data_IF_213269691772
#
_entry.id   IF_213269691772
#
_cell.length_a   1.000
_cell.length_b   1.000
_cell.length_c   1.000
_cell.angle_alpha   90.00
_cell.angle_beta   90.00
_cell.angle_gamma   90.00
#
_symmetry.space_group_name_H-M   'P 1'
#
loop_
_entity.id
_entity.type
_entity.pdbx_description
1 polymer ?
#
# COMPACT_ATOMS: atom_id res chain seq x y z
N UNK A 1 17.55 3.54 -19.01
CA UNK A 1 15.65 2.77 -19.21
C UNK A 1 16.01 2.25 -17.60
N UNK A 2 15.10 2.49 -16.70
CA UNK A 2 14.82 2.36 -15.40
C UNK A 2 14.01 0.46 -16.12
N UNK A 3 14.74 -0.56 -15.58
CA UNK A 3 14.18 -2.05 -15.43
C UNK A 3 12.42 -2.01 -15.34
N UNK A 4 11.93 -2.43 -15.46
CA UNK A 4 10.06 -2.96 -14.94
C UNK A 4 9.96 -3.08 -13.44
N UNK A 5 11.10 -4.19 -12.53
CA UNK A 5 11.20 -4.16 -11.58
C UNK A 5 11.13 -3.20 -10.51
N UNK A 6 11.99 -2.47 -10.87
CA UNK A 6 12.47 -0.71 -10.10
C UNK A 6 11.04 0.04 -10.21
N UNK A 7 10.04 -0.32 -11.00
CA UNK A 7 8.85 0.30 -11.20
C UNK A 7 7.92 -0.20 -9.27
N UNK A 8 7.94 -0.99 -9.08
CA UNK A 8 7.09 -1.51 -7.92
C UNK A 8 7.74 -1.33 -6.81
N UNK A 9 8.84 -1.70 -6.68
CA UNK A 9 9.70 -1.13 -5.49
C UNK A 9 9.41 0.17 -5.10
N UNK A 10 9.88 1.12 -6.08
CA UNK A 10 9.42 2.42 -5.81
C UNK A 10 8.02 3.22 -5.66
N UNK A 11 7.49 2.50 -6.37
CA UNK A 11 5.68 2.63 -5.82
C UNK A 11 5.81 2.14 -4.32
N UNK A 12 5.61 0.94 -4.08
CA UNK A 12 5.78 0.57 -2.66
C UNK A 12 6.51 0.99 -2.26
N UNK A 13 8.07 1.90 -2.21
CA UNK A 13 8.51 2.58 -1.27
C UNK A 13 7.18 4.34 -0.75
N UNK A 14 6.84 4.55 -2.21
CA UNK A 14 6.54 5.79 -1.99
C UNK A 14 5.03 5.49 -1.49
N UNK A 15 4.53 4.56 -1.15
CA UNK A 15 2.79 4.45 -0.94
C UNK A 15 3.02 4.23 1.23
N UNK A 16 4.50 3.25 1.12
CA UNK A 16 4.93 3.07 2.54
C UNK A 16 5.34 4.44 3.14
N UNK A 17 5.94 5.75 2.72
CA UNK A 17 6.12 7.04 2.94
C UNK A 17 5.04 7.77 3.31
N UNK A 18 4.24 7.93 2.38
CA UNK A 18 3.02 8.22 2.43
C UNK A 18 1.72 7.65 3.63
N UNK A 19 1.52 6.37 3.58
CA UNK A 19 0.78 6.04 5.18
C UNK A 19 1.49 6.52 6.42
N UNK A 20 2.90 5.97 5.82
CA UNK A 20 3.75 6.36 7.38
C UNK A 20 3.30 8.22 8.08
N UNK A 21 3.24 8.80 6.79
CA UNK A 21 3.17 10.49 7.52
C UNK A 21 1.79 11.05 7.55
N UNK A 22 0.84 10.10 7.05
CA UNK A 22 -0.68 10.15 6.99
C UNK A 22 -1.41 9.84 8.12
N UNK A 23 -2.15 9.99 9.11
CA UNK A 23 -2.76 9.41 9.92
C UNK A 23 -4.70 9.70 9.63
N UNK A 24 -4.90 10.37 8.47
CA UNK A 24 -6.46 10.31 8.82
C UNK A 24 -7.11 9.66 7.60
N UNK A 25 -8.18 9.20 7.98
CA UNK A 25 -8.93 8.22 6.82
C UNK A 25 -9.16 8.80 5.38
N UNK A 26 -8.82 9.81 5.14
CA UNK A 26 -9.08 10.18 3.39
C UNK A 26 -7.75 9.50 3.15
N UNK A 27 -6.89 9.79 3.99
CA UNK A 27 -5.49 9.06 3.24
C UNK A 27 -4.97 8.18 2.91
N UNK A 28 -6.08 6.91 4.13
CA UNK A 28 -5.77 5.18 3.89
C UNK A 28 -6.76 5.25 2.92
N UNK A 29 -7.79 5.57 2.76
CA UNK A 29 -8.38 5.52 0.75
C UNK A 29 -7.85 5.83 0.16
N UNK A 30 -7.37 6.63 -0.13
CA UNK A 30 -5.84 6.94 -0.99
C UNK A 30 -5.14 5.48 -1.27
N UNK A 31 -4.31 5.91 -0.26
CA UNK A 31 -3.44 4.61 -0.27
C UNK A 31 -4.19 2.91 -0.97
N UNK A 32 -5.33 2.46 -0.35
CA UNK A 32 -6.03 1.68 -0.93
C UNK A 32 -6.47 1.64 -2.36
N UNK A 33 -6.56 2.89 -2.90
CA UNK A 33 -6.50 3.12 -4.43
C UNK A 33 -5.22 2.85 -4.99
N UNK A 34 -4.13 3.35 -4.84
CA UNK A 34 -3.16 3.21 -4.84
C UNK A 34 -2.42 1.59 -5.07
N UNK A 35 -3.00 0.70 -3.93
CA UNK A 35 -2.73 -0.60 -3.75
C UNK A 35 -3.86 -1.26 -5.00
N UNK A 36 -5.02 -0.92 -5.02
CA UNK A 36 -5.79 -1.24 -6.22
C UNK A 36 -5.49 -1.11 -7.76
N UNK A 37 -4.98 0.22 -7.95
CA UNK A 37 -3.64 0.58 -8.80
C UNK A 37 -2.80 -0.82 -9.04
N UNK A 38 -1.56 -1.13 -8.36
CA UNK A 38 -0.82 -1.84 -8.41
C UNK A 38 -1.04 -3.14 -8.67
N UNK A 39 -2.37 -3.76 -8.35
CA UNK A 39 -2.96 -4.74 -8.57
C UNK A 39 -3.00 -5.00 -9.88
N UNK A 40 -3.38 -3.96 -10.90
CA UNK A 40 -3.15 -3.83 -12.27
C UNK A 40 -1.66 -4.67 -13.00
N UNK A 41 -0.72 -4.22 -12.38
CA UNK A 41 0.64 -4.36 -13.00
C UNK A 41 0.77 -5.72 -12.76
N UNK A 42 1.80 -6.08 -13.53
CA UNK A 42 2.54 -7.47 -13.48
C UNK A 42 3.43 -8.01 -12.36
N UNK A 43 3.03 -8.63 -11.63
CA UNK A 43 3.89 -9.04 -10.12
C UNK A 43 3.11 -7.99 -8.81
N UNK A 44 2.36 -7.40 -9.34
CA UNK A 44 1.55 -6.55 -8.40
C UNK A 44 1.10 -7.11 -7.23
N UNK A 45 0.31 -8.06 -7.53
CA UNK A 45 -0.49 -8.91 -6.59
C UNK A 45 0.54 -9.20 -5.24
N UNK A 46 1.85 -9.60 -5.51
CA UNK A 46 2.69 -10.29 -4.59
C UNK A 46 2.85 -9.12 -3.21
N UNK A 47 3.30 -7.87 -4.20
CA UNK A 47 3.70 -6.77 -3.67
C UNK A 47 2.33 -5.95 -2.97
N UNK A 48 1.34 -6.06 -3.43
CA UNK A 48 0.62 -5.48 -2.32
C UNK A 48 0.10 -6.58 -1.43
N UNK A 49 0.38 -7.99 -1.09
CA UNK A 49 -0.33 -8.94 -0.24
C UNK A 49 1.10 -8.36 0.45
N UNK A 50 2.43 -8.19 0.49
CA UNK A 50 3.73 -7.59 1.17
C UNK A 50 3.27 -6.49 1.63
N UNK A 51 3.25 -5.90 1.10
CA UNK A 51 2.75 -3.91 1.44
C UNK A 51 1.24 -4.02 2.78
N UNK A 52 0.21 -5.00 2.41
CA UNK A 52 -0.94 -5.06 3.29
C UNK A 52 -0.48 -5.82 4.14
N UNK A 53 0.16 -6.87 4.51
CA UNK A 53 1.37 -7.51 5.79
C UNK A 53 2.08 -6.12 6.37
N UNK A 54 3.09 -5.14 5.86
CA UNK A 54 3.50 -4.53 6.64
C UNK A 54 2.47 -3.66 7.16
N UNK A 55 1.65 -3.08 6.69
CA UNK A 55 0.89 -1.83 7.02
C UNK A 55 -0.19 -2.68 8.24
N UNK A 56 -0.70 -3.61 8.37
CA UNK A 56 -1.27 -4.40 9.45
C UNK A 56 -0.49 -4.74 10.47
N UNK A 57 0.87 -4.81 10.48
CA UNK A 57 1.50 -5.24 11.76
C UNK A 57 1.82 -3.78 12.19
N UNK A 58 2.57 -2.91 11.26
CA UNK A 58 2.90 -1.63 11.72
C UNK A 58 2.36 -0.79 12.54
N UNK A 59 0.70 -0.88 12.06
CA UNK A 59 -0.69 -0.02 11.69
C UNK A 59 -1.62 -0.36 12.96
N UNK A 60 -1.26 -1.62 13.28
CA UNK A 60 -2.61 -2.41 14.36
C UNK A 60 -3.25 -1.37 15.21
N UNK A 61 -2.96 -0.09 15.52
CA UNK A 61 -3.48 0.47 15.90
C UNK A 61 -4.76 1.36 15.42
N UNK A 62 -4.31 1.60 14.12
CA UNK A 62 -5.22 2.64 13.35
C UNK A 62 -6.26 1.79 12.73
N UNK A 63 -7.63 1.74 13.94
CA UNK A 63 -9.04 1.23 12.71
C UNK A 63 -8.97 1.69 12.21
N UNK A 64 -8.98 2.75 11.30
CA UNK A 64 -9.38 3.30 10.01
C UNK A 64 -8.44 2.90 8.64
N UNK A 65 -7.72 2.22 9.13
CA UNK A 65 -6.43 1.74 8.08
C UNK A 65 -7.00 0.25 7.93
N UNK A 66 -7.02 -0.21 9.36
CA UNK A 66 -7.26 -1.76 9.19
C UNK A 66 -8.84 -1.99 8.77
N UNK A 67 -9.77 -1.33 8.93
CA UNK A 67 -11.09 -1.26 8.38
C UNK A 67 -11.18 -1.13 6.35
N UNK A 68 -9.89 -0.40 6.00
CA UNK A 68 -10.14 0.09 5.09
C UNK A 68 -9.03 -1.38 3.95
N UNK A 69 -8.37 -2.05 4.99
CA UNK A 69 -7.11 -3.07 4.61
C UNK A 69 -7.95 -4.34 4.76
N UNK A 70 -8.95 -4.83 5.05
CA UNK A 70 -10.03 -5.69 5.34
C UNK A 70 -10.32 -6.72 4.19
N UNK A 71 -10.32 -5.74 2.87
CA UNK A 71 -10.90 -6.04 1.76
C UNK A 71 -9.49 -6.56 0.80
N UNK A 72 -8.59 -6.47 1.50
CA UNK A 72 -7.25 -7.31 0.55
C UNK A 72 -6.46 -8.03 1.15
#
# INVERSE_FOLDING_TARGET
MGEPEDLLERFSSHVQVYAEKNTDRSHYEYVAKALKEMLKLKGGELEVRLLVDVFRQAYKRRTAMMGILKDF
#
